data_IF_749281870836
#
_entry.id   IF_749281870836
#
_cell.length_a   1.000
_cell.length_b   1.000
_cell.length_c   1.000
_cell.angle_alpha   90.00
_cell.angle_beta   90.00
_cell.angle_gamma   90.00
#
_symmetry.space_group_name_H-M   'P 1'
#
loop_
_entity.id
_entity.type
_entity.pdbx_description
1 polymer ?
#
# COMPACT_ATOMS: atom_id res chain seq x y z
N UNK A 1 -54.81 0.46 56.23
CA UNK A 1 -53.02 0.37 56.18
C UNK A 1 -53.22 -0.97 55.20
N UNK A 2 -52.45 -0.79 53.86
CA UNK A 2 -51.82 0.14 53.31
C UNK A 2 -51.47 0.44 52.15
N UNK A 3 -51.60 2.25 52.36
CA UNK A 3 -51.48 2.73 51.03
C UNK A 3 -50.12 2.55 50.57
N UNK A 4 -49.19 1.86 49.95
CA UNK A 4 -47.67 1.88 49.38
C UNK A 4 -47.51 1.03 48.07
N UNK A 5 -48.38 0.64 47.20
CA UNK A 5 -47.82 0.25 45.72
C UNK A 5 -48.70 0.98 44.44
N UNK A 6 -48.66 2.44 44.57
CA UNK A 6 -48.95 3.02 43.29
C UNK A 6 -47.74 4.19 43.05
N UNK A 7 -46.89 3.94 43.78
CA UNK A 7 -45.67 4.76 43.55
C UNK A 7 -44.19 4.43 42.80
N UNK A 8 -44.43 3.25 42.24
CA UNK A 8 -43.34 2.17 41.26
C UNK A 8 -43.12 2.52 40.07
N UNK A 9 -44.21 3.12 39.39
CA UNK A 9 -44.58 2.60 37.90
C UNK A 9 -44.22 4.08 37.92
N UNK A 10 -44.18 5.47 37.90
CA UNK A 10 -44.26 6.65 37.43
C UNK A 10 -42.61 7.28 37.27
N UNK A 11 -41.35 6.65 37.85
CA UNK A 11 -40.04 6.81 37.96
C UNK A 11 -39.07 5.95 37.11
N UNK A 12 -39.91 5.12 36.12
CA UNK A 12 -39.32 4.21 34.67
C UNK A 12 -39.60 4.95 33.23
N UNK A 13 -40.36 6.07 33.56
CA UNK A 13 -39.88 6.91 32.07
C UNK A 13 -39.31 8.17 31.81
N UNK A 14 -38.67 8.31 33.17
CA UNK A 14 -37.69 9.54 32.46
C UNK A 14 -36.59 8.72 32.31
N UNK A 15 -36.19 7.41 32.53
CA UNK A 15 -34.64 6.61 32.70
C UNK A 15 -35.09 6.26 31.03
N UNK A 16 -36.40 6.25 30.51
CA UNK A 16 -36.54 5.54 29.01
C UNK A 16 -36.37 6.77 27.90
N UNK A 17 -36.38 7.94 28.47
CA UNK A 17 -35.85 9.22 27.42
C UNK A 17 -34.59 9.95 28.08
N UNK A 18 -33.67 9.26 28.89
CA UNK A 18 -32.24 9.46 28.88
C UNK A 18 -31.15 8.76 28.16
N UNK A 19 -31.82 7.61 27.57
CA UNK A 19 -31.52 7.27 26.54
C UNK A 19 -32.22 7.56 24.78
N UNK A 20 -31.73 8.63 24.72
CA UNK A 20 -31.44 8.90 23.09
C UNK A 20 -30.14 8.54 22.80
N UNK A 21 -30.29 7.53 22.22
CA UNK A 21 -29.27 6.14 22.00
C UNK A 21 -28.85 8.30 20.17
N UNK A 22 -27.09 8.06 20.90
CA UNK A 22 -26.94 8.84 19.58
C UNK A 22 -26.86 8.24 18.60
N UNK A 23 -27.58 9.03 17.53
CA UNK A 23 -28.12 8.54 16.44
C UNK A 23 -27.01 8.28 15.59
N UNK A 24 -26.60 7.28 14.65
CA UNK A 24 -25.42 7.56 14.55
C UNK A 24 -25.33 8.55 13.26
N UNK A 25 -24.11 9.07 13.45
CA UNK A 25 -24.22 10.29 12.79
C UNK A 25 -24.48 10.11 11.30
N UNK A 26 -25.81 10.70 10.78
CA UNK A 26 -26.57 10.05 9.55
C UNK A 26 -25.89 9.37 8.70
N UNK A 27 -25.98 8.08 8.59
CA UNK A 27 -25.24 7.38 7.60
C UNK A 27 -25.50 7.88 5.94
N UNK A 28 -26.21 8.74 5.77
CA UNK A 28 -26.17 9.35 4.62
C UNK A 28 -25.49 10.08 4.26
N UNK A 29 -24.82 10.75 3.43
CA UNK A 29 -23.59 11.71 2.93
C UNK A 29 -24.91 12.80 2.97
N UNK A 30 -24.21 13.89 3.71
CA UNK A 30 -25.10 15.40 3.68
C UNK A 30 -25.32 16.05 1.82
N UNK A 31 -24.40 15.58 1.29
CA UNK A 31 -24.63 16.06 -0.17
C UNK A 31 -24.34 14.65 -1.03
N UNK A 32 -25.26 13.91 -1.98
CA UNK A 32 -24.80 12.99 -2.86
C UNK A 32 -24.81 13.79 -4.11
N UNK A 33 -23.73 13.83 -4.89
CA UNK A 33 -23.58 14.37 -5.78
C UNK A 33 -23.80 13.29 -7.23
N UNK A 34 -24.40 13.14 -8.20
CA UNK A 34 -24.15 12.25 -9.28
C UNK A 34 -23.08 12.60 -10.65
N UNK A 35 -22.30 11.54 -10.74
CA UNK A 35 -21.19 11.72 -11.56
C UNK A 35 -21.90 12.91 -12.96
N UNK A 36 -22.84 12.97 -13.42
CA UNK A 36 -23.21 13.68 -14.73
C UNK A 36 -23.76 15.21 -14.19
N UNK A 37 -23.84 15.41 -12.77
CA UNK A 37 -23.71 16.53 -12.26
C UNK A 37 -22.08 17.50 -11.92
N UNK A 38 -21.41 16.84 -12.17
CA UNK A 38 -20.15 17.05 -11.48
C UNK A 38 -19.23 17.69 -12.63
N UNK A 39 -18.44 19.00 -13.16
CA UNK A 39 -17.84 18.96 -14.15
C UNK A 39 -16.46 18.20 -14.15
N UNK A 40 -15.98 17.15 -13.80
CA UNK A 40 -14.65 16.49 -13.17
C UNK A 40 -14.46 16.36 -14.39
N UNK A 41 -12.96 16.97 -14.27
CA UNK A 41 -11.60 16.48 -15.32
C UNK A 41 -11.42 15.44 -15.35
N UNK A 42 -11.55 14.07 -16.14
CA UNK A 42 -11.77 12.69 -16.83
C UNK A 42 -10.51 12.49 -17.93
N UNK A 43 -9.68 11.50 -17.19
CA UNK A 43 -8.60 11.20 -18.44
C UNK A 43 -8.88 9.21 -18.81
N UNK A 44 -8.51 9.06 -20.09
CA UNK A 44 -8.92 8.17 -20.67
C UNK A 44 -8.29 7.67 -21.96
N UNK A 45 -7.53 6.83 -22.05
CA UNK A 45 -6.65 6.42 -23.46
C UNK A 45 -7.42 5.13 -23.54
N UNK A 46 -8.19 5.26 -25.12
CA UNK A 46 -8.68 3.71 -25.82
C UNK A 46 -7.99 2.71 -25.53
N UNK A 47 -8.58 1.65 -25.07
CA UNK A 47 -7.40 0.18 -25.15
C UNK A 47 -6.79 0.28 -23.75
N UNK A 48 -6.55 1.32 -23.04
CA UNK A 48 -5.81 0.87 -22.10
C UNK A 48 -6.98 0.88 -20.83
N UNK A 49 -6.37 0.23 -19.85
CA UNK A 49 -6.97 -0.14 -18.78
C UNK A 49 -6.05 0.00 -16.94
N UNK A 50 -6.68 -0.20 -15.98
CA UNK A 50 -6.21 -0.62 -14.84
C UNK A 50 -5.30 0.79 -14.57
N UNK A 51 -5.25 2.09 -14.22
CA UNK A 51 -4.57 3.20 -13.77
C UNK A 51 -4.60 2.47 -12.31
N UNK A 52 -3.19 2.33 -12.03
CA UNK A 52 -3.50 1.95 -10.44
C UNK A 52 -2.58 2.32 -9.59
N UNK A 53 -1.12 3.17 -10.16
CA UNK A 53 -0.28 3.57 -9.84
C UNK A 53 0.04 5.07 -10.05
N UNK A 54 -0.09 6.11 -9.34
CA UNK A 54 -0.01 7.45 -9.56
C UNK A 54 1.62 8.37 -8.67
N UNK A 55 2.27 8.95 -9.07
CA UNK A 55 3.07 9.92 -8.51
C UNK A 55 2.86 11.43 -9.17
N UNK A 56 3.02 11.95 -8.07
CA UNK A 56 2.81 13.41 -8.13
C UNK A 56 4.24 13.98 -8.27
N UNK A 57 4.38 15.24 -9.38
CA UNK A 57 5.65 15.68 -9.35
C UNK A 57 5.30 17.18 -9.64
N UNK A 58 4.95 18.00 -8.63
CA UNK A 58 4.50 19.56 -8.52
C UNK A 58 5.48 19.86 -8.90
N UNK A 59 7.07 19.56 -8.71
CA UNK A 59 8.55 20.20 -9.02
C UNK A 59 8.23 20.27 -10.84
N UNK A 60 7.37 19.27 -11.32
CA UNK A 60 7.29 19.46 -12.64
C UNK A 60 5.89 20.03 -13.57
N UNK A 61 4.75 20.45 -12.44
CA UNK A 61 3.33 20.15 -12.33
C UNK A 61 2.99 19.28 -12.89
N UNK A 62 3.34 18.06 -12.96
CA UNK A 62 3.21 16.60 -13.58
C UNK A 62 1.81 15.71 -12.22
N UNK A 63 0.90 15.17 -12.83
CA UNK A 63 0.82 14.09 -12.29
C UNK A 63 1.34 12.54 -13.25
N UNK A 64 1.71 11.94 -12.98
CA UNK A 64 2.64 11.05 -13.52
C UNK A 64 1.50 9.50 -13.21
N UNK A 65 1.12 8.87 -14.17
CA UNK A 65 -0.04 7.80 -13.91
C UNK A 65 0.56 6.79 -14.74
N UNK A 66 0.59 5.26 -13.68
CA UNK A 66 0.84 4.62 -14.20
C UNK A 66 -0.24 2.93 -14.39
N UNK A 67 -0.57 2.70 -15.42
CA UNK A 67 -1.43 1.85 -16.56
C UNK A 67 -1.27 0.36 -16.82
N UNK A 68 -2.26 -0.22 -17.31
CA UNK A 68 -1.45 -1.47 -18.17
C UNK A 68 -0.78 -0.92 -19.53
N UNK A 69 0.56 -1.80 -19.43
CA UNK A 69 1.31 -1.12 -20.85
C UNK A 69 1.96 -0.09 -20.96
N UNK A 70 1.79 1.24 -20.29
CA UNK A 70 1.45 2.15 -20.65
C UNK A 70 1.87 3.50 -19.53
N UNK A 71 2.30 4.40 -19.30
CA UNK A 71 2.74 5.48 -18.63
C UNK A 71 2.58 6.86 -19.06
N UNK A 72 1.86 7.36 -18.59
CA UNK A 72 1.44 9.02 -19.03
C UNK A 72 2.06 9.74 -17.72
N UNK A 73 2.19 11.07 -18.62
CA UNK A 73 2.84 12.25 -17.78
C UNK A 73 1.01 12.81 -18.20
N UNK A 74 0.28 13.64 -17.44
CA UNK A 74 -0.88 14.53 -17.23
C UNK A 74 -0.24 15.92 -16.99
N UNK A 75 -1.00 16.60 -16.66
CA UNK A 75 -0.74 18.30 -16.69
C UNK A 75 -1.76 18.16 -15.30
N UNK A 76 -1.11 18.71 -14.27
CA UNK A 76 -1.61 18.90 -12.65
C UNK A 76 -2.61 19.22 -12.54
N UNK A 77 -2.75 20.69 -13.10
CA UNK A 77 -3.84 21.61 -13.13
C UNK A 77 -5.18 20.96 -13.85
N UNK A 78 -5.09 20.37 -14.97
CA UNK A 78 -5.58 19.55 -15.95
C UNK A 78 -5.90 18.27 -16.32
N UNK A 79 -5.55 17.07 -15.82
CA UNK A 79 -5.56 15.98 -15.70
C UNK A 79 -6.21 15.71 -17.30
N UNK A 80 -7.33 15.92 -17.78
CA UNK A 80 -7.29 15.75 -19.27
C UNK A 80 -6.60 15.85 -20.27
N UNK A 81 -5.96 16.70 -19.82
CA UNK A 81 -4.80 16.73 -20.83
C UNK A 81 -3.45 15.65 -20.50
N UNK A 82 -3.30 15.23 -21.11
CA UNK A 82 -2.35 14.40 -21.99
C UNK A 82 -0.77 15.23 -21.97
N UNK A 83 -0.20 15.19 -21.62
CA UNK A 83 1.04 15.69 -22.11
C UNK A 83 2.29 14.81 -22.72
N UNK A 84 2.51 13.52 -22.32
CA UNK A 84 3.17 13.05 -22.86
C UNK A 84 3.01 11.45 -22.01
N UNK A 85 3.63 10.18 -23.11
CA UNK A 85 3.37 9.06 -22.64
C UNK A 85 4.16 8.14 -23.54
N UNK A 86 4.56 6.95 -22.67
CA UNK A 86 5.27 6.05 -23.21
C UNK A 86 4.79 4.78 -22.95
N UNK A 87 4.42 3.80 -24.45
CA UNK A 87 4.43 2.49 -24.38
C UNK A 87 5.23 2.09 -23.39
N UNK A 88 5.26 0.60 -22.72
CA UNK A 88 6.09 -0.29 -21.93
C UNK A 88 4.85 -1.45 -21.84
N UNK A 89 4.59 -2.28 -22.99
CA UNK A 89 4.15 -3.34 -23.24
C UNK A 89 4.97 -4.52 -23.51
N UNK A 90 4.47 -5.60 -23.26
CA UNK A 90 5.01 -6.90 -23.37
C UNK A 90 5.32 -7.42 -24.92
N UNK A 91 6.69 -8.01 -25.08
CA UNK A 91 6.65 -8.42 -26.19
C UNK A 91 5.88 -9.78 -26.69
N UNK A 92 5.85 -10.33 -27.58
CA UNK A 92 5.25 -11.48 -28.28
C UNK A 92 5.98 -12.69 -27.74
N UNK A 93 7.80 -12.63 -27.31
CA UNK A 93 7.76 -13.98 -26.78
C UNK A 93 7.44 -13.97 -25.64
N UNK A 94 7.43 -12.50 -24.51
CA UNK A 94 7.32 -13.01 -23.41
C UNK A 94 5.85 -13.71 -22.77
N UNK A 95 4.95 -12.48 -23.74
CA UNK A 95 3.58 -12.99 -23.61
C UNK A 95 3.92 -14.23 -23.79
N UNK A 96 4.03 -15.22 -25.03
CA UNK A 96 3.52 -16.76 -25.18
C UNK A 96 4.71 -17.67 -24.22
N UNK A 97 5.94 -17.04 -23.61
CA UNK A 97 6.27 -17.57 -22.18
C UNK A 97 5.44 -17.29 -21.41
N UNK A 98 4.91 -16.35 -20.76
CA UNK A 98 3.87 -16.06 -20.11
C UNK A 98 2.28 -17.27 -19.87
N UNK A 99 1.96 -17.38 -21.24
CA UNK A 99 0.91 -18.04 -21.93
C UNK A 99 1.51 -20.28 -21.46
N UNK A 100 2.57 -20.15 -21.88
CA UNK A 100 3.25 -21.34 -21.78
C UNK A 100 3.25 -21.89 -19.86
N UNK A 101 3.57 -20.88 -19.21
CA UNK A 101 2.98 -21.25 -18.08
C UNK A 101 1.55 -21.10 -17.55
N UNK A 102 0.95 -21.22 -18.42
CA UNK A 102 -0.49 -21.42 -17.92
C UNK A 102 -1.14 -20.10 -17.52
N UNK A 103 -0.86 -18.58 -18.02
CA UNK A 103 -1.17 -17.78 -17.13
C UNK A 103 -2.30 -16.90 -18.22
N UNK A 104 -3.54 -15.60 -18.48
CA UNK A 104 -4.34 -15.56 -18.90
C UNK A 104 -3.61 -14.79 -19.90
N UNK A 105 -3.98 -14.47 -21.19
CA UNK A 105 -2.84 -13.66 -22.40
C UNK A 105 -3.88 -12.78 -22.51
N UNK A 106 -4.85 -12.11 -21.78
CA UNK A 106 -5.06 -11.07 -22.11
C UNK A 106 -5.31 -10.32 -20.31
N UNK A 107 -5.10 -10.77 -19.69
CA UNK A 107 -5.56 -10.55 -18.61
C UNK A 107 -4.70 -10.28 -18.10
N UNK A 108 -3.56 -11.16 -17.58
CA UNK A 108 -2.41 -11.41 -16.67
C UNK A 108 -1.47 -11.32 -17.32
N UNK A 109 -1.01 -12.23 -18.60
CA UNK A 109 0.38 -11.94 -19.75
C UNK A 109 0.59 -10.28 -20.24
N UNK A 110 0.19 -9.66 -19.70
CA UNK A 110 0.64 -8.04 -20.00
C UNK A 110 1.59 -7.15 -18.49
N UNK A 111 2.33 -6.15 -18.90
CA UNK A 111 3.14 -5.53 -18.47
C UNK A 111 1.97 -4.39 -17.39
N UNK A 112 2.08 -4.42 -15.97
CA UNK A 112 0.60 -3.35 -15.47
C UNK A 112 1.96 -2.73 -14.29
N UNK A 113 1.59 -1.74 -14.71
CA UNK A 113 2.98 -0.96 -14.08
C UNK A 113 2.38 -0.62 -12.51
N UNK A 114 3.09 -1.13 -11.42
CA UNK A 114 2.97 -1.50 -10.13
C UNK A 114 4.03 0.00 -9.29
N UNK A 115 4.86 -0.18 -9.54
CA UNK A 115 5.76 0.84 -9.13
C UNK A 115 6.27 2.11 -9.83
N UNK A 116 5.99 3.37 -8.69
CA UNK A 116 6.25 4.46 -9.13
C UNK A 116 6.86 5.45 -8.41
N UNK A 117 8.32 5.69 -8.57
CA UNK A 117 8.80 6.51 -7.21
C UNK A 117 9.89 7.68 -8.13
N UNK A 118 9.98 9.05 -7.44
CA UNK A 118 10.76 10.30 -7.49
C UNK A 118 12.08 9.62 -7.20
N UNK A 119 12.90 9.95 -7.87
CA UNK A 119 14.55 9.72 -7.04
C UNK A 119 14.82 11.43 -7.01
N UNK A 120 16.34 11.23 -6.28
CA UNK A 120 16.93 12.59 -5.98
C UNK A 120 17.57 13.26 -7.03
N UNK A 121 17.92 12.31 -8.12
CA UNK A 121 18.21 13.20 -9.59
C UNK A 121 17.16 13.73 -10.56
N UNK A 122 16.24 13.70 -9.77
CA UNK A 122 14.58 14.19 -10.40
C UNK A 122 13.84 12.89 -11.25
N UNK A 123 15.17 11.49 -11.95
CA UNK A 123 14.32 10.90 -12.37
C UNK A 123 13.14 9.93 -11.46
N UNK A 124 12.38 8.96 -12.45
CA UNK A 124 11.44 8.37 -11.67
C UNK A 124 12.44 6.89 -11.83
N UNK A 125 12.03 5.84 -10.95
CA UNK A 125 12.15 4.34 -10.59
C UNK A 125 10.97 3.82 -11.11
N UNK A 126 10.56 2.91 -12.35
CA UNK A 126 9.58 2.35 -12.58
C UNK A 126 9.35 1.01 -12.92
N UNK A 127 8.76 0.10 -12.14
CA UNK A 127 8.39 -1.33 -12.17
C UNK A 127 7.11 -1.76 -12.66
N UNK A 128 7.21 -2.76 -13.26
CA UNK A 128 6.08 -3.56 -13.80
C UNK A 128 5.56 -5.05 -13.70
N UNK A 129 4.38 -5.34 -14.01
CA UNK A 129 4.58 -6.94 -13.54
C UNK A 129 5.54 -8.01 -14.78
N UNK A 130 5.30 -7.12 -15.69
CA UNK A 130 6.10 -7.77 -17.24
C UNK A 130 5.53 -8.65 -18.07
N UNK A 131 4.37 -9.51 -17.69
CA UNK A 131 4.37 -11.30 -17.86
C UNK A 131 4.58 -11.93 -17.51
N UNK A 132 4.32 -11.72 -15.48
CA UNK A 132 5.08 -12.83 -14.54
C UNK A 132 6.85 -12.88 -14.95
N UNK A 133 7.17 -11.81 -15.19
CA UNK A 133 8.28 -11.63 -15.10
C UNK A 133 8.64 -10.26 -14.40
N UNK A 134 8.94 -9.50 -13.65
CA UNK A 134 9.09 -8.47 -13.13
C UNK A 134 9.82 -8.05 -13.34
N UNK A 135 9.98 -6.56 -14.05
CA UNK A 135 11.30 -5.30 -14.70
C UNK A 135 10.94 -4.15 -13.56
N UNK A 136 11.85 -3.51 -13.67
CA UNK A 136 12.00 -2.32 -13.68
C UNK A 136 13.01 -1.91 -14.05
N UNK A 137 12.84 -0.16 -14.85
CA UNK A 137 13.75 0.70 -15.52
C UNK A 137 13.93 2.39 -14.70
N UNK A 138 14.64 3.16 -15.25
CA UNK A 138 14.68 4.39 -15.03
C UNK A 138 13.53 5.63 -16.04
N UNK A 139 13.06 6.34 -15.73
CA UNK A 139 12.19 7.13 -16.72
C UNK A 139 12.68 8.55 -16.19
N UNK A 140 12.37 9.61 -17.04
CA UNK A 140 12.27 10.83 -16.87
C UNK A 140 11.58 11.86 -18.03
N UNK A 141 11.28 13.07 -17.30
CA UNK A 141 10.56 14.29 -18.22
C UNK A 141 11.65 15.28 -18.29
N UNK A 142 11.48 15.34 -19.73
CA UNK A 142 12.28 16.57 -20.36
C UNK A 142 11.51 17.20 -21.62
N UNK A 143 11.83 18.74 -21.66
CA UNK A 143 11.43 19.12 -23.21
C UNK A 143 9.82 18.70 -23.30
N UNK A 144 9.23 18.37 -22.50
CA UNK A 144 7.87 18.00 -23.01
C UNK A 144 7.63 16.25 -23.33
N UNK A 145 8.78 15.91 -23.23
CA UNK A 145 9.02 14.49 -23.37
C UNK A 145 9.52 13.79 -22.02
N UNK A 146 8.27 12.47 -22.11
CA UNK A 146 8.71 11.47 -21.18
C UNK A 146 9.66 10.18 -22.01
N UNK A 147 10.69 10.01 -21.28
CA UNK A 147 11.31 8.49 -22.13
C UNK A 147 11.81 7.62 -20.81
N UNK A 148 11.80 6.60 -21.06
CA UNK A 148 12.56 5.01 -20.81
C UNK A 148 13.94 5.20 -21.13
N UNK A 149 14.85 4.73 -20.25
CA UNK A 149 15.96 4.42 -20.64
C UNK A 149 16.28 3.09 -20.95
N UNK A 150 15.52 2.34 -20.54
CA UNK A 150 15.68 0.95 -21.35
C UNK A 150 17.08 0.08 -21.00
N UNK A 151 17.52 0.20 -19.47
CA UNK A 151 18.65 -0.77 -19.15
C UNK A 151 18.34 -1.88 -18.69
N UNK A 152 16.77 -2.20 -18.13
CA UNK A 152 16.48 -3.37 -17.66
C UNK A 152 16.89 -3.73 -16.72
N UNK A 153 16.17 -4.23 -15.21
CA UNK A 153 16.53 -4.59 -14.36
C UNK A 153 15.59 -5.58 -13.46
N UNK A 154 15.84 -6.85 -13.15
CA UNK A 154 15.54 -7.50 -12.23
C UNK A 154 14.60 -7.04 -11.20
N UNK A 155 13.06 -7.19 -11.59
CA UNK A 155 12.70 -6.64 -10.83
C UNK A 155 11.75 -8.19 -9.67
N UNK A 156 12.59 -9.01 -9.38
CA UNK A 156 11.94 -9.76 -8.53
C UNK A 156 12.16 -9.21 -6.97
N UNK A 157 10.94 -9.67 -6.17
CA UNK A 157 10.90 -9.11 -5.31
C UNK A 157 11.05 -7.24 -4.89
N UNK A 158 11.35 -6.50 -5.72
CA UNK A 158 11.02 -4.99 -6.13
C UNK A 158 9.05 -5.19 -6.62
N UNK A 159 8.98 -5.76 -7.66
CA UNK A 159 7.63 -5.43 -8.00
C UNK A 159 6.85 -7.08 -7.76
N UNK A 160 5.69 -7.64 -8.00
CA UNK A 160 5.13 -8.36 -7.75
C UNK A 160 5.13 -9.19 -9.39
N UNK A 161 4.73 -10.28 -9.90
CA UNK A 161 4.53 -11.52 -10.41
C UNK A 161 2.96 -11.16 -11.09
N UNK A 162 2.27 -11.46 -10.51
CA UNK A 162 1.00 -11.54 -10.69
C UNK A 162 0.46 -9.95 -10.24
N UNK A 163 -0.61 -9.94 -11.50
CA UNK A 163 -1.35 -8.06 -11.63
C UNK A 163 -2.19 -7.74 -10.36
N UNK A 164 -2.83 -9.43 -9.65
CA UNK A 164 -3.74 -9.15 -8.43
C UNK A 164 -3.19 -9.17 -7.14
N UNK A 165 -2.02 -9.42 -7.10
CA UNK A 165 -1.03 -9.77 -5.82
C UNK A 165 -1.52 -7.94 -5.34
N UNK A 166 -1.14 -8.34 -3.82
CA UNK A 166 -1.14 -6.45 -3.22
C UNK A 166 0.31 -6.75 -2.82
N UNK A 167 0.54 -5.29 -2.74
CA UNK A 167 2.39 -5.19 -2.87
C UNK A 167 2.20 -3.56 -2.06
N UNK A 168 3.24 -3.56 -1.36
CA UNK A 168 3.51 -2.03 -1.51
C UNK A 168 5.20 -1.48 -1.44
N UNK A 169 5.42 -0.14 -1.52
CA UNK A 169 6.93 0.15 -1.86
C UNK A 169 6.65 1.68 -1.41
N UNK A 170 8.27 1.84 -1.50
CA UNK A 170 8.33 3.19 -0.83
C UNK A 170 9.52 3.51 -1.53
N UNK A 171 10.34 4.65 -2.26
CA UNK A 171 11.97 4.94 -2.65
C UNK A 171 12.07 6.13 -1.16
N UNK A 172 13.01 5.47 -0.56
CA UNK A 172 14.06 6.43 0.55
C UNK A 172 15.58 6.31 -0.21
N UNK A 173 16.24 7.44 0.11
CA UNK A 173 16.99 7.73 -0.19
C UNK A 173 18.01 7.39 -1.69
N UNK A 174 17.11 7.11 -2.29
CA UNK A 174 17.26 6.14 -3.65
C UNK A 174 17.07 4.52 -3.40
N UNK A 175 17.24 4.50 -2.23
CA UNK A 175 17.12 2.90 -2.00
C UNK A 175 15.30 2.44 -1.89
N UNK A 176 15.36 1.49 -3.16
CA UNK A 176 13.63 0.83 -2.67
C UNK A 176 13.73 -0.12 -1.50
N UNK A 177 12.75 0.46 -0.76
CA UNK A 177 11.90 -0.45 0.23
C UNK A 177 10.59 -1.38 -0.19
N UNK A 178 10.39 -2.23 -0.47
CA UNK A 178 9.33 -3.31 -1.42
C UNK A 178 8.73 -4.66 -0.28
N UNK A 179 7.40 -4.10 -0.34
CA UNK A 179 6.73 -5.87 0.18
C UNK A 179 6.26 -6.05 -0.63
N UNK A 180 6.31 -7.38 -1.33
CA UNK A 180 5.71 -8.54 -2.52
C UNK A 180 6.18 -9.88 -2.22
N UNK A 181 5.92 -10.48 -3.48
CA UNK A 181 6.19 -11.84 -3.63
C UNK A 181 7.78 -12.00 -4.41
N UNK A 182 8.52 -13.07 -3.89
CA UNK A 182 10.03 -12.80 -4.58
C UNK A 182 9.44 -14.28 -5.75
N UNK A 183 8.32 -15.09 -5.50
CA UNK A 183 8.36 -16.09 -6.65
C UNK A 183 7.40 -15.97 -7.53
N UNK A 184 7.08 -16.44 -8.57
CA UNK A 184 6.18 -16.52 -9.50
C UNK A 184 4.70 -17.39 -8.90
N UNK A 185 4.63 -17.99 -7.87
CA UNK A 185 3.62 -18.85 -7.35
C UNK A 185 3.04 -17.62 -6.27
N UNK A 186 3.64 -16.59 -5.78
CA UNK A 186 3.16 -15.38 -4.45
C UNK A 186 3.27 -15.61 -3.08
N UNK A 187 3.97 -17.20 -2.96
CA UNK A 187 4.27 -17.83 -1.96
C UNK A 187 4.95 -17.80 -0.87
N UNK A 188 6.25 -17.10 -1.61
CA UNK A 188 7.49 -16.80 -0.93
C UNK A 188 7.37 -14.40 -0.42
N UNK A 189 6.24 -14.85 0.46
CA UNK A 189 6.43 -13.34 0.84
C UNK A 189 7.54 -12.53 1.24
N UNK A 190 8.04 -11.34 1.00
CA UNK A 190 9.65 -10.71 1.72
C UNK A 190 9.08 -9.02 1.93
N UNK A 191 9.81 -8.73 2.25
CA UNK A 191 10.13 -6.98 2.61
C UNK A 191 11.37 -7.11 2.41
N UNK A 192 12.35 -6.10 1.15
CA UNK A 192 13.34 -6.24 0.97
C UNK A 192 13.56 -4.69 0.86
N UNK A 193 15.08 -4.17 1.01
CA UNK A 193 15.51 -2.99 0.61
C UNK A 193 16.74 -3.21 -0.44
N UNK A 194 16.19 -2.59 -1.87
CA UNK A 194 17.26 -2.63 -3.10
C UNK A 194 17.94 -1.59 -3.05
N UNK A 195 18.82 -2.37 -2.78
CA UNK A 195 20.56 -1.25 -2.56
C UNK A 195 21.71 -2.09 -2.39
N UNK A 196 22.65 -1.31 -2.95
CA UNK A 196 23.90 -2.14 -3.55
C UNK A 196 24.24 -3.14 -2.13
N UNK A 197 23.97 -2.97 -0.92
CA UNK A 197 23.81 -4.45 -0.15
C UNK A 197 22.22 -4.34 0.27
N UNK A 198 21.40 -5.32 -0.75
CA UNK A 198 20.55 -5.64 -0.32
C UNK A 198 20.52 -6.55 1.11
N UNK A 199 18.86 -6.35 1.37
CA UNK A 199 18.30 -6.74 3.04
C UNK A 199 16.90 -6.99 2.74
N UNK A 200 16.49 -8.64 3.17
CA UNK A 200 15.28 -8.87 2.80
C UNK A 200 14.91 -9.43 4.87
N UNK A 201 14.20 -9.64 4.67
CA UNK A 201 13.11 -10.74 5.79
C UNK A 201 13.80 -12.30 5.42
N UNK A 202 13.59 -12.86 6.45
CA UNK A 202 13.57 -14.55 6.55
C UNK A 202 12.13 -15.29 6.06
N UNK A 203 12.34 -16.40 5.39
CA UNK A 203 11.40 -16.99 4.81
C UNK A 203 11.23 -18.08 6.05
N UNK A 204 9.91 -17.21 6.78
CA UNK A 204 9.92 -17.99 8.58
C UNK A 204 8.34 -16.99 8.69
N UNK A 205 7.37 -18.75 9.11
CA UNK A 205 6.21 -18.00 9.58
C UNK A 205 5.90 -16.90 10.24
N UNK A 206 6.99 -16.70 11.18
CA UNK A 206 6.99 -16.30 12.85
C UNK A 206 7.53 -14.60 11.98
N UNK A 207 7.91 -14.16 10.92
CA UNK A 207 8.49 -13.13 10.23
C UNK A 207 7.05 -12.63 9.55
N UNK A 208 6.85 -13.38 8.53
CA UNK A 208 5.60 -13.03 7.63
C UNK A 208 4.90 -14.02 7.17
N UNK A 209 3.50 -14.59 7.13
CA UNK A 209 2.28 -15.50 7.12
C UNK A 209 1.20 -15.31 6.55
N UNK A 210 1.91 -15.74 5.02
CA UNK A 210 0.74 -15.40 3.88
C UNK A 210 -0.04 -14.03 4.34
N UNK A 211 1.21 -12.77 3.65
CA UNK A 211 0.70 -11.25 4.00
C UNK A 211 0.18 -11.08 2.73
N UNK A 212 -1.24 -9.92 3.54
CA UNK A 212 -1.74 -8.81 1.91
C UNK A 212 -1.02 -7.49 2.68
N UNK A 213 -0.12 -7.48 1.97
CA UNK A 213 0.66 -5.84 1.94
C UNK A 213 -0.36 -4.57 1.81
N UNK A 214 -0.52 -3.76 2.52
CA UNK A 214 -1.30 -2.46 2.19
C UNK A 214 -0.54 -1.02 2.18
N UNK A 215 0.47 -0.65 2.91
CA UNK A 215 1.07 0.53 2.00
C UNK A 215 2.55 0.53 3.20
N UNK A 216 3.28 1.44 2.73
CA UNK A 216 4.67 1.50 3.60
C UNK A 216 4.54 3.12 3.73
N UNK A 217 5.45 3.52 4.76
CA UNK A 217 5.93 5.06 5.26
C UNK A 217 7.11 5.12 6.15
N UNK A 218 7.95 6.14 5.48
CA UNK A 218 9.04 6.79 6.12
C UNK A 218 8.61 7.66 7.23
N UNK A 219 9.80 7.45 8.40
CA UNK A 219 9.60 8.57 9.54
C UNK A 219 10.88 8.88 10.28
N UNK A 220 11.30 10.35 10.21
CA UNK A 220 12.10 10.48 10.49
C UNK A 220 12.50 10.62 11.75
N UNK A 221 12.83 9.84 12.09
CA UNK A 221 12.97 9.46 13.77
C UNK A 221 14.33 9.87 14.31
N UNK A 222 15.13 9.88 13.55
CA UNK A 222 16.65 10.41 13.75
C UNK A 222 16.41 12.30 14.08
N UNK A 223 15.34 12.56 13.63
CA UNK A 223 15.26 14.52 13.54
C UNK A 223 15.12 14.52 15.20
N UNK A 224 15.59 15.63 15.49
CA UNK A 224 15.67 15.99 16.91
C UNK A 224 15.43 15.35 17.73
N UNK A 225 16.37 14.13 17.66
CA UNK A 225 16.12 12.92 19.13
C UNK A 225 18.13 13.22 19.49
N UNK A 226 18.08 13.53 20.47
CA UNK A 226 19.29 13.13 21.71
C UNK A 226 19.59 11.96 21.53
N UNK A 227 18.73 11.00 21.61
CA UNK A 227 19.40 9.47 21.84
C UNK A 227 19.63 9.06 20.98
N UNK A 228 19.64 9.39 19.53
CA UNK A 228 20.11 8.87 18.28
C UNK A 228 19.35 7.86 17.69
N UNK A 229 18.25 7.72 17.62
CA UNK A 229 17.66 6.59 16.77
C UNK A 229 17.61 6.57 15.62
N UNK A 230 17.43 5.86 15.22
CA UNK A 230 17.74 5.61 13.48
C UNK A 230 16.30 6.22 12.80
N UNK A 231 16.22 6.74 11.39
CA UNK A 231 14.93 6.45 10.82
C UNK A 231 14.18 5.16 10.77
N UNK A 232 13.41 5.24 10.42
CA UNK A 232 12.09 4.19 10.40
C UNK A 232 11.52 3.60 8.93
N UNK A 233 11.27 2.48 8.79
CA UNK A 233 10.34 2.45 7.37
C UNK A 233 9.52 1.68 8.01
N UNK A 234 8.12 1.53 8.13
CA UNK A 234 6.77 1.21 8.53
C UNK A 234 6.58 0.57 7.06
N UNK A 235 5.83 -0.67 7.51
CA UNK A 235 4.98 -1.53 6.38
C UNK A 235 3.55 -2.05 7.19
N UNK A 236 2.59 -1.47 6.49
CA UNK A 236 1.42 -2.58 6.89
C UNK A 236 0.53 -3.12 6.05
N UNK A 237 0.28 -4.13 6.64
CA UNK A 237 -0.35 -5.25 6.32
C UNK A 237 -1.48 -6.17 6.84
N UNK A 238 -1.98 -7.36 6.09
CA UNK A 238 -2.68 -8.26 7.23
C UNK A 238 -2.20 -9.72 7.39
N UNK A 239 -2.14 -10.16 8.06
CA UNK A 239 -1.61 -11.99 7.85
C UNK A 239 -2.33 -12.89 8.76
N UNK A 240 -2.17 -14.23 8.47
CA UNK A 240 -2.59 -14.96 8.87
C UNK A 240 -1.76 -15.19 10.35
N UNK A 241 -2.55 -14.97 11.40
CA UNK A 241 -2.35 -14.96 13.31
C UNK A 241 -1.17 -16.37 12.98
N UNK A 242 -0.31 -16.48 13.89
CA UNK A 242 0.71 -17.43 14.39
C UNK A 242 0.33 -17.49 15.69
N UNK A 243 -0.15 -16.74 16.26
CA UNK A 243 -0.90 -16.62 18.15
C UNK A 243 -1.29 -17.48 18.72
N UNK A 244 -2.30 -17.78 17.53
CA UNK A 244 -4.03 -18.35 17.71
C UNK A 244 -4.21 -19.36 16.92
N UNK A 245 -4.11 -20.59 17.84
CA UNK A 245 -4.69 -21.74 17.14
C UNK A 245 -6.00 -22.10 17.29
N UNK A 246 -6.26 -21.31 17.04
CA UNK A 246 -8.48 -21.37 16.77
C UNK A 246 -8.44 -22.12 14.98
N UNK A 247 -9.41 -22.52 14.96
CA UNK A 247 -9.99 -23.80 14.06
C UNK A 247 -10.25 -22.59 12.79
N UNK A 248 -10.82 -21.69 13.06
CA UNK A 248 -10.73 -20.40 11.82
C UNK A 248 -8.79 -19.93 11.79
N UNK A 249 -8.90 -19.82 10.36
CA UNK A 249 -8.03 -19.15 9.88
C UNK A 249 -8.00 -17.62 10.19
N UNK A 250 -7.72 -16.98 11.55
CA UNK A 250 -7.68 -15.94 11.48
C UNK A 250 -6.52 -14.69 10.90
N UNK A 251 -7.18 -13.94 10.41
CA UNK A 251 -6.46 -13.02 9.67
C UNK A 251 -6.62 -11.75 10.61
N UNK A 252 -5.15 -11.20 10.85
CA UNK A 252 -5.22 -9.61 11.70
C UNK A 252 -4.13 -9.07 11.13
N UNK A 253 -4.55 -7.64 11.49
CA UNK A 253 -3.82 -6.15 11.03
C UNK A 253 -2.21 -6.26 11.23
N UNK A 254 -1.43 -5.79 11.20
CA UNK A 254 -0.14 -5.54 11.38
C UNK A 254 0.69 -4.32 10.73
N UNK A 255 1.30 -3.98 12.19
CA UNK A 255 2.40 -2.78 11.66
C UNK A 255 3.58 -3.42 12.43
N UNK A 256 4.57 -3.55 10.73
CA UNK A 256 6.09 -3.90 10.83
C UNK A 256 6.86 -2.64 10.70
N UNK A 257 8.17 -2.52 11.46
CA UNK A 257 8.85 -1.44 10.88
C UNK A 257 10.61 -2.21 10.94
N UNK A 258 11.18 -1.51 10.02
CA UNK A 258 12.82 -1.62 9.81
C UNK A 258 13.40 -0.40 9.88
N UNK A 259 15.10 -0.62 10.33
CA UNK A 259 15.43 0.95 10.99
C UNK A 259 16.38 1.39 9.26
N UNK A 260 16.27 2.39 8.87
CA UNK A 260 16.66 2.61 7.55
C UNK A 260 18.27 2.41 7.60
N UNK A 261 18.69 2.92 8.34
CA UNK A 261 20.53 2.11 8.85
C UNK A 261 21.05 0.62 9.07
N UNK A 262 20.17 -0.12 9.27
CA UNK A 262 20.03 -1.68 9.13
C UNK A 262 20.76 -2.51 8.03
N UNK A 263 21.71 -2.95 8.21
CA UNK A 263 22.98 -3.36 7.51
C UNK A 263 23.19 -5.02 7.37
N UNK A 264 21.94 -5.30 8.30
CA UNK A 264 22.19 -7.23 8.19
C UNK A 264 23.17 -7.42 9.36
N UNK A 265 23.05 -8.52 9.98
CA UNK A 265 24.16 -9.50 10.95
C UNK A 265 25.36 -9.64 9.96
N UNK A 266 26.34 -9.77 11.53
CA UNK A 266 27.27 -10.59 10.40
C UNK A 266 28.05 -11.56 10.33
N UNK A 267 27.47 -12.22 11.38
CA UNK A 267 27.60 -14.20 11.48
C UNK A 267 26.12 -14.44 11.56
N UNK A 268 25.39 -13.99 12.19
CA UNK A 268 23.49 -14.39 11.68
C UNK A 268 23.00 -13.11 11.14
N UNK A 269 21.75 -13.58 10.32
CA UNK A 269 21.34 -12.89 9.82
C UNK A 269 21.69 -12.02 8.46
N UNK A 270 23.05 -12.85 8.06
CA UNK A 270 23.74 -12.11 6.71
C UNK A 270 22.64 -11.28 5.93
N UNK A 271 22.63 -10.12 5.70
CA UNK A 271 22.20 -10.12 3.99
C UNK A 271 20.36 -10.02 4.69
N UNK A 272 20.29 -10.36 6.13
CA UNK A 272 18.97 -10.12 6.64
C UNK A 272 18.72 -8.76 7.54
N UNK A 273 17.32 -8.53 7.83
CA UNK A 273 17.15 -7.33 8.50
C UNK A 273 17.31 -7.69 10.18
N UNK A 274 18.22 -6.78 10.68
CA UNK A 274 18.05 -7.23 12.62
C UNK A 274 17.44 -6.31 13.03
N UNK A 275 16.76 -5.62 12.12
CA UNK A 275 15.30 -4.36 13.27
C UNK A 275 14.35 -4.72 12.55
N UNK A 276 13.53 -5.84 12.03
CA UNK A 276 12.55 -6.21 11.74
C UNK A 276 11.50 -6.51 12.92
N UNK A 277 10.91 -5.66 13.17
CA UNK A 277 9.59 -6.26 14.36
C UNK A 277 8.21 -5.65 13.54
N UNK A 278 7.74 -6.29 14.33
CA UNK A 278 6.12 -6.32 13.98
C UNK A 278 5.33 -6.61 15.31
N UNK A 279 4.20 -5.74 15.36
CA UNK A 279 3.01 -5.76 16.30
C UNK A 279 1.67 -5.76 15.65
N UNK A 280 0.36 -5.54 16.27
CA UNK A 280 -0.90 -6.28 16.23
C UNK A 280 -1.51 -4.83 15.64
N UNK A 281 -2.32 -4.27 15.06
CA UNK A 281 -3.09 -2.99 15.27
C UNK A 281 -4.72 -3.68 15.25
N UNK A 282 -5.37 -2.99 16.14
CA UNK A 282 -6.77 -3.45 16.06
C UNK A 282 -7.75 -2.01 15.90
N UNK A 283 -8.55 -2.09 15.44
CA UNK A 283 -9.92 -1.57 15.07
C UNK A 283 -10.79 -2.17 15.73
N UNK A 284 -11.05 -2.08 16.97
CA UNK A 284 -12.19 -2.77 17.98
C UNK A 284 -13.41 -1.63 17.14
N UNK A 285 -14.56 -2.55 16.88
CA UNK A 285 -15.99 -2.09 16.72
C UNK A 285 -17.01 -3.02 17.55
N UNK A 286 -17.80 -2.65 18.20
CA UNK A 286 -18.65 -2.83 19.47
C UNK A 286 -19.42 -3.71 18.71
N UNK A 287 -19.65 -5.26 19.16
CA UNK A 287 -20.17 -6.43 18.77
C UNK A 287 -19.85 -7.11 17.33
N UNK A 288 -18.24 -6.61 17.59
CA UNK A 288 -17.89 -7.28 16.15
C UNK A 288 -17.29 -8.41 16.66
N UNK A 289 -17.00 -9.66 16.52
CA UNK A 289 -16.35 -10.84 16.94
C UNK A 289 -14.81 -10.78 16.61
N UNK A 290 -15.11 -10.35 15.20
CA UNK A 290 -14.05 -10.97 14.45
C UNK A 290 -12.65 -9.82 14.58
N UNK A 291 -11.66 -9.62 14.06
CA UNK A 291 -10.39 -8.30 13.83
C UNK A 291 -11.34 -7.59 13.11
N UNK A 292 -10.98 -6.52 12.16
CA UNK A 292 -11.25 -6.09 11.11
C UNK A 292 -9.89 -5.99 10.58
N UNK A 293 -9.66 -5.87 8.93
CA UNK A 293 -8.71 -6.00 8.20
C UNK A 293 -8.29 -4.74 7.85
N UNK A 294 -7.31 -3.89 7.93
CA UNK A 294 -6.53 -3.07 6.86
C UNK A 294 -6.84 -3.11 5.97
N UNK A 295 -7.04 -2.15 4.86
CA UNK A 295 -7.21 -1.69 4.15
C UNK A 295 -6.46 -1.27 3.01
N UNK A 296 -5.96 0.51 3.64
CA UNK A 296 -5.43 1.40 3.60
C UNK A 296 -4.81 2.38 4.75
N UNK A 297 -3.55 2.58 4.69
CA UNK A 297 -3.24 4.00 5.50
C UNK A 297 -2.95 4.98 4.93
N UNK A 298 -2.99 6.23 5.41
CA UNK A 298 -2.30 7.53 5.23
C UNK A 298 -1.49 8.28 6.38
N UNK A 299 -0.52 8.69 5.82
CA UNK A 299 0.34 9.55 7.31
C UNK A 299 -0.01 10.63 6.93
N UNK A 300 0.11 11.78 8.07
CA UNK A 300 -0.40 12.94 8.19
C UNK A 300 0.59 13.29 8.86
N UNK A 301 1.23 14.25 8.77
CA UNK A 301 2.54 15.09 9.34
C UNK A 301 2.46 16.50 9.31
N UNK A 302 2.07 17.56 10.29
CA UNK A 302 2.30 18.93 10.69
C UNK A 302 3.65 19.45 10.43
N UNK A 303 4.13 20.00 8.87
CA UNK A 303 5.69 20.29 8.77
C UNK A 303 6.31 21.18 9.59
N UNK A 304 5.70 22.15 10.78
CA UNK A 304 6.17 22.77 11.39
C UNK A 304 5.92 22.16 13.00
N UNK A 305 5.70 20.94 13.15
CA UNK A 305 5.67 19.98 14.55
C UNK A 305 6.71 18.84 13.93
N UNK A 306 7.41 18.45 14.99
CA UNK A 306 8.38 17.27 15.31
C UNK A 306 7.66 16.12 15.18
N UNK A 307 8.38 15.14 14.30
CA UNK A 307 7.42 14.10 13.90
C UNK A 307 6.97 12.88 14.86
N UNK A 308 7.06 13.30 16.26
CA UNK A 308 6.21 12.48 16.95
C UNK A 308 4.62 13.14 17.21
N UNK A 309 4.27 13.91 16.26
CA UNK A 309 3.17 14.49 16.61
C UNK A 309 2.21 13.64 15.09
N UNK A 310 2.96 13.45 14.17
CA UNK A 310 2.13 12.32 12.74
C UNK A 310 1.60 11.15 13.28
N UNK A 311 0.25 11.33 12.84
CA UNK A 311 -0.85 10.23 12.64
C UNK A 311 -1.10 9.48 11.63
N UNK A 312 -1.36 8.13 12.10
CA UNK A 312 -1.49 7.32 11.33
C UNK A 312 -2.70 7.33 10.73
N UNK A 313 -3.46 7.61 9.88
CA UNK A 313 -5.26 7.15 9.42
C UNK A 313 -5.33 5.73 8.94
N UNK A 314 -5.58 4.92 9.54
CA UNK A 314 -5.85 3.38 8.54
C UNK A 314 -7.17 2.63 8.47
N UNK A 315 -7.72 2.68 7.10
CA UNK A 315 -8.97 1.72 7.36
C UNK A 315 -9.20 0.77 6.86
N UNK A 316 -10.20 0.16 7.87
CA UNK A 316 -10.47 -1.20 8.39
C UNK A 316 -11.83 -1.98 7.27
N UNK A 317 -11.78 -3.39 7.10
CA UNK A 317 -13.16 -3.56 6.99
C UNK A 317 -13.12 -5.21 7.55
N UNK A 318 -14.62 -5.39 7.94
CA UNK A 318 -14.71 -6.24 8.68
C UNK A 318 -14.28 -7.86 7.61
N UNK A 319 -13.85 -9.03 8.39
CA UNK A 319 -13.31 -10.29 7.93
C UNK A 319 -15.14 -10.90 8.06
N UNK A 320 -15.48 -11.58 6.93
CA UNK A 320 -16.43 -12.83 6.79
C UNK A 320 -15.43 -14.15 7.49
N UNK A 321 -16.18 -14.92 8.51
CA UNK A 321 -16.29 -16.40 8.26
C UNK A 321 -15.85 -17.07 7.02
N UNK A 322 -14.41 -17.63 6.83
CA UNK A 322 -14.05 -18.28 5.85
C UNK A 322 -14.69 -20.38 5.89
#
# INVERSE_FOLDING_TARGET
MHLLLSLGVFWLLPLALALEEDSPLGCVPRKTVPHHKVNARVFHEKGVFNYSTMLLREDLALLMLGAREAVYALDLNDISKKLASVKWGVTQQQKAECENKGKDPERECKNYIRTLHKMEDNRMYVCGTNAFDPECDYMSYADGKLTLENKGEDGKGKCPFDPFQRYASIMVDNDLYSATSINFLGSEPILTRSSPVSIRTEFKTSWLNEPSFVSMAQMPESEENEEGDDDKVYLFFSERAVESDCLNKLVVSRVARVCKGDLGGQRTLQKKWTSFLKARIDCPVLESQLPYVIQDTYLWCDPQRPWKNCLFYAIFTPQSYV
#
